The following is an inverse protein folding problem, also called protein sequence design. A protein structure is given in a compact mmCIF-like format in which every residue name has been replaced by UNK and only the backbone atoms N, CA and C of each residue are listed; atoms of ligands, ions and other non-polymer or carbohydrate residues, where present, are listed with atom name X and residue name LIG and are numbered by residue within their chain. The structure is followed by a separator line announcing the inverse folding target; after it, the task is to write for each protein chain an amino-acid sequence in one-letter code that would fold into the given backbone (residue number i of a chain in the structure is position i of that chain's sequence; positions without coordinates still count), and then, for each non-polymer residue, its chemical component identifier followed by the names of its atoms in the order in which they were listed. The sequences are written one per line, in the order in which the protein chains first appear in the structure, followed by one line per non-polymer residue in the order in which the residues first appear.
data_IF_809661548583
#
_entry.id   IF_809661548583
#
_cell.length_a   1.000
_cell.length_b   1.000
_cell.length_c   1.000
_cell.angle_alpha   90.00
_cell.angle_beta   90.00
_cell.angle_gamma   90.00
#
_symmetry.space_group_name_H-M   'P 1'
#
loop_
_entity.id
_entity.type
_entity.pdbx_description
1 polymer ?
#
# COMPACT_ATOMS: atom_id res chain seq x y z
N UNK A 1 42.75 -41.39 50.85
CA UNK A 1 42.80 -40.20 51.25
C UNK A 1 42.65 -38.92 50.22
N UNK A 2 41.00 -39.13 49.61
CA UNK A 2 40.82 -38.48 48.64
C UNK A 2 40.19 -37.26 48.86
N UNK A 3 40.12 -36.00 48.30
CA UNK A 3 39.72 -34.95 47.77
C UNK A 3 38.08 -34.39 48.62
N UNK A 4 38.33 -33.78 49.58
CA UNK A 4 36.79 -33.15 49.94
C UNK A 4 36.23 -32.41 49.33
N UNK A 5 35.89 -32.70 47.91
CA UNK A 5 34.91 -32.11 47.29
C UNK A 5 33.25 -31.96 47.41
N UNK A 6 33.14 -31.22 48.50
CA UNK A 6 31.99 -31.13 49.17
C UNK A 6 31.69 -29.58 49.59
N UNK A 7 32.15 -28.80 48.52
CA UNK A 7 31.12 -27.05 48.53
C UNK A 7 30.93 -26.11 47.57
N UNK A 8 30.53 -27.29 46.26
CA UNK A 8 30.06 -26.92 44.98
C UNK A 8 28.65 -27.19 44.61
N UNK A 9 27.58 -27.46 45.83
CA UNK A 9 26.49 -28.13 45.94
C UNK A 9 25.30 -26.76 46.55
N UNK A 10 25.27 -26.46 46.81
CA UNK A 10 24.63 -25.56 47.74
C UNK A 10 24.09 -24.08 46.97
N UNK A 11 24.81 -23.74 46.28
CA UNK A 11 24.22 -22.36 45.61
C UNK A 11 23.48 -22.16 44.34
N UNK A 12 22.40 -23.02 44.06
CA UNK A 12 21.54 -23.20 43.01
C UNK A 12 20.89 -23.55 43.26
N UNK A 13 20.26 -23.55 44.17
CA UNK A 13 18.60 -23.66 44.51
C UNK A 13 17.94 -22.23 44.96
N UNK A 14 18.34 -20.90 44.66
CA UNK A 14 17.48 -19.81 44.93
C UNK A 14 17.02 -19.40 43.87
N UNK A 15 17.03 -19.99 42.21
CA UNK A 15 16.35 -19.41 40.78
C UNK A 15 15.45 -20.18 40.61
N UNK A 16 14.22 -20.88 40.92
CA UNK A 16 13.27 -21.51 41.40
C UNK A 16 11.84 -20.96 41.74
N UNK A 17 12.10 -19.85 42.25
CA UNK A 17 11.15 -18.89 42.51
C UNK A 17 10.53 -17.82 42.21
N UNK A 18 11.22 -17.71 40.68
CA UNK A 18 10.45 -16.34 39.66
C UNK A 18 9.16 -16.87 39.28
N UNK A 19 8.29 -16.92 39.86
CA UNK A 19 6.61 -16.64 38.96
C UNK A 19 6.12 -17.72 38.05
N UNK A 20 5.56 -18.67 38.93
CA UNK A 20 4.19 -19.45 38.73
C UNK A 20 2.62 -18.25 39.70
N UNK A 21 2.12 -17.96 38.90
CA UNK A 21 1.07 -17.68 39.59
C UNK A 21 0.66 -16.56 40.70
N UNK A 22 1.45 -15.28 40.06
CA UNK A 22 1.39 -13.45 40.36
C UNK A 22 -0.10 -13.69 39.36
N UNK A 23 -1.71 -14.05 39.97
CA UNK A 23 -2.33 -13.54 38.96
C UNK A 23 -2.22 -11.99 39.02
N UNK A 24 -2.46 -11.34 38.00
CA UNK A 24 -2.10 -10.00 38.01
C UNK A 24 -3.62 -9.72 37.93
N UNK A 25 -3.48 -8.39 38.47
CA UNK A 25 -5.26 -8.21 38.94
C UNK A 25 -5.53 -7.41 37.47
N UNK A 26 -4.77 -7.72 36.63
CA UNK A 26 -5.20 -6.86 35.03
C UNK A 26 -4.44 -7.52 34.22
N UNK A 27 -4.73 -7.87 33.29
CA UNK A 27 -3.61 -9.02 32.12
C UNK A 27 -3.12 -7.72 31.12
N UNK A 28 -1.71 -7.98 31.20
CA UNK A 28 -0.94 -6.70 30.30
C UNK A 28 -1.44 -7.09 28.55
N UNK A 29 -1.90 -8.36 28.51
CA UNK A 29 -1.93 -8.76 26.89
C UNK A 29 -3.63 -8.29 26.71
N UNK A 30 -4.12 -7.63 27.62
CA UNK A 30 -5.60 -6.92 27.28
C UNK A 30 -5.01 -5.15 26.95
N UNK A 31 -4.52 -4.71 27.67
CA UNK A 31 -4.10 -3.74 28.19
C UNK A 31 -2.98 -3.36 26.19
N UNK A 32 -2.26 -4.18 26.10
CA UNK A 32 -1.85 -4.20 24.63
C UNK A 32 -2.37 -4.62 23.38
N UNK A 33 -3.50 -5.14 23.52
CA UNK A 33 -4.23 -5.50 22.18
C UNK A 33 -5.06 -3.84 22.21
N UNK A 34 -5.13 -3.35 23.09
CA UNK A 34 -6.39 -2.55 23.12
C UNK A 34 -5.47 -0.93 22.54
N UNK A 35 -4.31 -0.86 22.90
CA UNK A 35 -3.22 0.40 22.57
C UNK A 35 -2.98 -0.09 20.96
N UNK A 36 -2.57 -1.15 20.65
CA UNK A 36 -2.52 -1.57 19.65
C UNK A 36 -3.88 -1.35 18.41
N UNK A 37 -4.79 -1.84 18.71
CA UNK A 37 -6.26 -1.56 18.21
C UNK A 37 -6.18 -0.02 18.24
N UNK A 38 -6.20 0.69 19.18
CA UNK A 38 -6.16 2.23 19.08
C UNK A 38 -5.29 3.02 18.03
N UNK A 39 -3.80 2.29 18.01
CA UNK A 39 -3.13 2.91 16.97
C UNK A 39 -3.21 2.62 15.53
N UNK A 40 -4.14 1.25 15.31
CA UNK A 40 -4.83 1.07 14.19
C UNK A 40 -5.43 1.95 13.65
N UNK A 41 -6.36 1.90 14.62
CA UNK A 41 -8.13 3.24 14.84
C UNK A 41 -7.06 4.73 13.89
N UNK A 42 -6.31 5.25 14.68
CA UNK A 42 -6.11 6.67 14.35
C UNK A 42 -5.24 6.48 13.39
N UNK A 43 -4.56 5.20 12.23
CA UNK A 43 -3.90 5.73 11.17
C UNK A 43 -5.06 4.90 10.11
N UNK A 44 -5.00 6.72 9.25
CA UNK A 44 -6.48 6.25 8.08
C UNK A 44 -6.17 5.61 6.83
N UNK A 45 -4.87 4.91 6.84
CA UNK A 45 -4.71 4.31 5.77
C UNK A 45 -5.27 2.63 6.08
N UNK A 46 -5.76 2.11 6.97
CA UNK A 46 -6.09 1.11 8.47
C UNK A 46 -7.47 1.13 7.98
N UNK A 47 -8.66 2.13 7.86
CA UNK A 47 -9.69 2.57 7.20
C UNK A 47 -9.58 2.29 6.08
N UNK A 48 -9.00 3.16 4.96
CA UNK A 48 -8.96 2.80 3.87
C UNK A 48 -8.65 1.34 3.11
N UNK A 49 -7.43 1.00 3.71
CA UNK A 49 -7.22 -0.39 3.07
C UNK A 49 -7.05 -1.80 4.12
N UNK A 50 -7.42 -1.91 5.04
CA UNK A 50 -7.08 -2.84 6.21
C UNK A 50 -8.71 -3.07 7.05
N UNK A 51 -9.91 -2.39 6.14
CA UNK A 51 -10.60 -2.18 7.16
C UNK A 51 -11.33 -3.67 7.98
N UNK A 52 -11.52 -4.46 7.01
CA UNK A 52 -11.62 -5.69 7.19
C UNK A 52 -11.15 -7.00 8.38
N UNK A 53 -9.68 -6.74 8.08
CA UNK A 53 -8.66 -7.02 9.16
C UNK A 53 -8.43 -6.32 10.36
N UNK A 54 -8.84 -4.29 10.14
CA UNK A 54 -9.43 -4.53 11.85
C UNK A 54 -10.79 -4.81 12.49
N UNK A 55 -11.92 -4.71 11.18
CA UNK A 55 -12.89 -5.65 12.09
C UNK A 55 -12.84 -6.38 12.83
N UNK A 56 -11.77 -7.56 12.52
CA UNK A 56 -11.55 -8.67 13.27
C UNK A 56 -10.71 -8.92 14.21
N UNK A 57 -9.74 -7.96 14.27
CA UNK A 57 -8.75 -7.63 15.67
C UNK A 57 -10.06 -6.81 16.57
N UNK A 58 -10.93 -5.93 16.38
CA UNK A 58 -11.74 -5.17 17.24
C UNK A 58 -12.98 -6.40 17.23
N UNK A 59 -13.44 -7.06 16.81
CA UNK A 59 -14.17 -8.71 17.13
C UNK A 59 -14.07 -9.35 18.13
N UNK A 60 -12.13 -9.79 17.78
CA UNK A 60 -11.58 -10.79 18.57
C UNK A 60 -11.29 -9.87 19.95
N UNK A 61 -10.95 -8.35 20.22
CA UNK A 61 -10.60 -8.06 21.06
C UNK A 61 -12.07 -7.54 22.35
N UNK A 62 -13.16 -7.39 21.80
CA UNK A 62 -14.37 -7.25 22.34
C UNK A 62 -14.36 -8.78 22.93
N UNK A 63 -14.81 -9.69 22.21
CA UNK A 63 -14.29 -11.02 23.01
C UNK A 63 -13.56 -11.00 24.20
N UNK A 64 -12.78 -10.66 24.35
CA UNK A 64 -11.67 -10.56 24.86
C UNK A 64 -12.00 -10.05 26.13
N UNK A 65 -12.76 -8.88 25.92
CA UNK A 65 -12.71 -7.90 27.32
C UNK A 65 -14.35 -8.02 27.56
N UNK A 66 -15.05 -8.90 27.26
CA UNK A 66 -16.41 -9.36 27.86
C UNK A 66 -15.86 -10.63 28.47
N UNK A 67 -15.11 -11.54 27.83
CA UNK A 67 -15.08 -12.75 29.04
C UNK A 67 -14.01 -12.19 29.99
N UNK A 68 -13.06 -11.81 29.86
CA UNK A 68 -12.54 -11.04 31.51
C UNK A 68 -13.37 -10.22 32.17
N UNK A 69 -14.58 -9.59 31.75
CA UNK A 69 -15.42 -8.58 32.44
C UNK A 69 -16.56 -9.78 33.27
N UNK A 70 -16.78 -10.62 32.40
CA UNK A 70 -17.72 -11.93 32.91
C UNK A 70 -16.96 -12.61 34.15
N UNK A 71 -15.81 -12.51 34.21
CA UNK A 71 -15.19 -13.57 35.68
C UNK A 71 -14.83 -15.20 34.64
N UNK A 72 -14.68 -14.76 33.08
CA UNK A 72 -13.96 -16.33 32.39
C UNK A 72 -12.81 -16.28 32.51
N UNK A 73 -12.30 -17.36 32.17
CA UNK A 73 -10.94 -17.97 32.15
C UNK A 73 -9.85 -17.26 32.06
N UNK A 74 -9.09 -16.97 33.09
CA UNK A 74 -7.91 -15.58 32.24
C UNK A 74 -7.03 -16.31 31.26
N UNK A 75 -6.52 -17.78 31.20
CA UNK A 75 -6.12 -17.88 30.34
C UNK A 75 -6.63 -17.97 29.04
N UNK A 76 -8.13 -17.73 28.62
CA UNK A 76 -8.83 -18.30 27.81
C UNK A 76 -9.26 -16.08 27.29
N UNK A 77 -9.23 -15.61 28.04
CA UNK A 77 -9.53 -14.00 27.99
C UNK A 77 -8.08 -13.41 27.50
N UNK A 78 -6.58 -14.08 27.91
CA UNK A 78 -5.49 -13.93 27.66
C UNK A 78 -5.19 -14.20 25.93
N UNK A 79 -5.25 -15.61 25.88
CA UNK A 79 -5.28 -15.88 24.35
C UNK A 79 -6.19 -15.55 23.20
N UNK A 80 -7.74 -14.79 23.82
CA UNK A 80 -8.27 -13.74 22.91
C UNK A 80 -7.46 -12.52 22.74
N UNK A 81 -6.95 -12.09 23.47
CA UNK A 81 -6.44 -10.50 23.54
C UNK A 81 -4.80 -10.94 23.23
N UNK A 82 -4.13 -11.77 23.14
CA UNK A 82 -3.00 -11.93 21.83
C UNK A 82 -3.42 -11.95 20.68
N UNK A 83 -3.92 -12.96 20.47
CA UNK A 83 -5.11 -12.86 19.47
C UNK A 83 -5.56 -11.80 18.36
N UNK A 84 -6.32 -10.62 19.42
CA UNK A 84 -6.45 -9.74 19.08
C UNK A 84 -5.44 -8.84 18.94
N UNK A 85 -4.42 -8.42 19.69
CA UNK A 85 -3.13 -7.72 19.21
C UNK A 85 -2.53 -8.26 17.54
N UNK A 86 -2.22 -9.81 17.63
CA UNK A 86 -1.80 -10.28 16.33
C UNK A 86 -2.59 -9.77 15.33
N UNK A 87 -4.16 -9.82 15.43
CA UNK A 87 -4.59 -9.02 14.52
C UNK A 87 -4.65 -7.90 13.85
N UNK A 88 -4.31 -6.70 15.26
CA UNK A 88 -4.26 -5.53 14.71
C UNK A 88 -2.77 -5.43 13.88
N UNK A 89 -1.81 -5.61 14.50
CA UNK A 89 -0.75 -5.49 13.67
C UNK A 89 -0.61 -5.80 12.21
N UNK A 90 -1.24 -7.29 11.81
CA UNK A 90 -1.54 -7.71 10.49
C UNK A 90 -2.38 -6.17 10.13
N UNK A 91 -3.39 -5.76 10.48
CA UNK A 91 -4.20 -4.89 10.04
C UNK A 91 -3.77 -3.87 9.48
N UNK A 92 -2.64 -3.15 10.19
CA UNK A 92 -1.05 -2.20 10.12
C UNK A 92 -0.42 -2.63 8.78
N UNK A 93 -0.33 -4.04 8.56
CA UNK A 93 0.69 -4.60 7.85
C UNK A 93 0.00 -4.20 6.14
N UNK A 94 -0.61 -5.15 6.19
CA UNK A 94 -1.81 -4.74 5.55
C UNK A 94 -2.55 -3.46 4.79
N UNK A 95 -2.27 -2.90 5.58
CA UNK A 95 -2.62 -0.91 5.22
C UNK A 95 -1.07 -0.21 5.02
N UNK A 96 -0.25 -0.90 5.56
CA UNK A 96 1.26 -0.49 4.70
C UNK A 96 1.34 -1.03 2.89
N UNK A 97 0.88 -2.07 3.28
CA UNK A 97 1.36 -2.67 2.18
C UNK A 97 0.90 -2.79 0.90
N UNK A 98 -0.65 -2.43 1.13
CA UNK A 98 -1.76 -1.61 0.55
C UNK A 98 -1.57 -0.17 0.21
N UNK A 99 -1.31 0.11 1.05
CA UNK A 99 -0.84 2.06 0.17
C UNK A 99 0.75 1.68 -0.17
N UNK A 100 1.35 1.42 -0.16
CA UNK A 100 2.51 1.07 -0.71
C UNK A 100 2.29 0.66 -2.17
N UNK A 101 1.44 -0.44 -2.41
CA UNK A 101 1.51 -0.94 -4.01
C UNK A 101 0.72 0.59 -4.65
N UNK A 102 -1.11 1.10 -3.59
CA UNK A 102 -1.97 1.93 -4.35
C UNK A 102 -0.53 3.42 -4.74
N UNK A 103 0.54 3.63 -4.28
CA UNK A 103 1.25 4.47 -4.34
C UNK A 103 2.71 4.17 -5.64
N UNK A 104 2.61 2.96 -6.02
CA UNK A 104 3.57 2.16 -6.54
C UNK A 104 2.22 2.21 -8.44
N UNK A 105 1.43 1.87 -8.23
CA UNK A 105 0.42 2.05 -8.92
C UNK A 105 0.04 3.40 -9.82
N UNK A 106 0.03 4.43 -8.54
CA UNK A 106 -0.21 5.68 -9.59
C UNK A 106 1.30 6.42 -9.67
N UNK A 107 2.56 6.23 -9.45
CA UNK A 107 3.68 6.42 -10.00
C UNK A 107 3.65 5.55 -11.30
N UNK A 108 3.21 4.52 -11.80
CA UNK A 108 3.26 4.05 -12.80
C UNK A 108 2.24 4.49 -13.99
N UNK A 109 1.14 4.43 -13.40
CA UNK A 109 0.27 5.62 -14.35
C UNK A 109 0.68 6.86 -14.85
N UNK A 110 1.23 7.65 -13.67
CA UNK A 110 1.87 9.13 -14.00
C UNK A 110 3.19 8.87 -14.64
N UNK A 111 3.49 8.30 -15.11
CA UNK A 111 4.86 7.29 -15.73
C UNK A 111 4.27 6.98 -17.19
N UNK A 112 3.46 6.72 -17.44
CA UNK A 112 3.12 5.91 -18.45
C UNK A 112 1.75 7.22 -19.29
N UNK A 113 1.54 8.04 -18.91
CA UNK A 113 0.77 9.66 -19.18
C UNK A 113 1.84 10.60 -19.93
N UNK A 114 3.04 10.53 -19.10
CA UNK A 114 4.24 11.50 -19.75
C UNK A 114 5.12 10.67 -20.78
N UNK A 115 4.94 9.27 -20.69
CA UNK A 115 5.36 9.21 -22.12
C UNK A 115 4.64 9.03 -23.55
N UNK A 116 2.90 8.82 -23.23
CA UNK A 116 2.15 8.80 -24.12
C UNK A 116 2.14 10.76 -24.31
N UNK A 117 2.47 11.33 -23.60
CA UNK A 117 2.18 12.43 -23.81
C UNK A 117 3.53 12.93 -24.70
N UNK A 118 4.51 12.78 -24.46
CA UNK A 118 5.76 12.57 -25.51
C UNK A 118 5.62 11.87 -26.39
N UNK A 119 5.06 11.00 -26.69
CA UNK A 119 5.07 10.38 -28.09
C UNK A 119 3.68 11.12 -29.07
N UNK A 120 2.43 11.53 -28.52
CA UNK A 120 1.54 12.59 -28.87
C UNK A 120 2.32 13.97 -29.37
N UNK A 121 3.63 14.44 -28.62
CA UNK A 121 3.60 15.89 -28.85
C UNK A 121 4.61 15.58 -30.09
N UNK A 122 5.49 14.09 -30.28
CA UNK A 122 6.32 14.16 -31.83
C UNK A 122 5.90 13.60 -32.59
N UNK A 123 4.31 12.98 -32.20
CA UNK A 123 3.68 12.66 -33.54
C UNK A 123 2.85 13.65 -33.96
N UNK A 124 2.74 14.95 -33.36
CA UNK A 124 2.22 16.24 -33.71
C UNK A 124 3.22 16.72 -34.52
N UNK A 125 4.06 17.00 -33.79
CA UNK A 125 5.10 17.83 -35.00
C UNK A 125 5.71 17.18 -35.49
N UNK A 126 5.25 16.19 -36.20
CA UNK A 126 6.19 15.19 -37.53
C UNK A 126 4.80 15.55 -38.29
N UNK A 127 3.53 15.51 -37.62
CA UNK A 127 2.44 15.88 -39.02
C UNK A 127 2.25 17.16 -39.05
N UNK A 128 2.75 18.04 -37.72
CA UNK A 128 2.80 20.02 -38.73
C UNK A 128 3.69 19.85 -39.95
N UNK A 129 4.80 19.14 -39.79
CA UNK A 129 6.19 19.04 -40.87
C UNK A 129 5.66 18.90 -41.74
N UNK A 130 4.60 17.55 -42.16
CA UNK A 130 4.20 16.88 -43.44
C UNK A 130 2.73 18.02 -44.03
N UNK A 131 2.09 18.54 -42.90
CA UNK A 131 1.28 19.88 -43.32
C UNK A 131 1.49 20.42 -43.76
N UNK A 132 2.81 21.11 -43.47
CA UNK A 132 3.64 22.09 -43.79
C UNK A 132 4.19 21.98 -45.03
N UNK A 133 4.79 20.42 -45.63
CA UNK A 133 5.45 20.16 -47.12
C UNK A 133 4.65 20.09 -47.92
N UNK A 134 3.38 19.23 -47.43
CA UNK A 134 2.29 19.45 -48.24
C UNK A 134 1.34 20.48 -49.12
N UNK A 135 1.50 21.90 -47.97
CA UNK A 135 0.96 23.39 -48.14
C UNK A 135 1.97 23.69 -48.92
N UNK A 136 3.38 23.29 -48.90
CA UNK A 136 4.10 24.01 -49.59
C UNK A 136 4.22 23.39 -51.47
N UNK A 137 3.93 22.34 -51.52
CA UNK A 137 3.57 21.63 -52.70
C UNK A 137 2.09 21.72 -53.75
N UNK A 138 1.08 22.05 -52.70
CA UNK A 138 -0.14 23.11 -53.31
C UNK A 138 -0.10 24.14 -53.56
N UNK A 139 0.93 25.04 -53.05
CA UNK A 139 1.05 26.38 -53.82
C UNK A 139 2.03 26.17 -54.92
N UNK A 140 2.93 25.49 -54.62
CA UNK A 140 3.48 25.24 -56.21
C UNK A 140 2.67 24.72 -57.13
N UNK A 141 2.03 23.75 -57.19
CA UNK A 141 0.90 23.44 -57.86
C UNK A 141 -0.09 24.60 -58.54
N UNK A 142 -0.58 25.31 -57.52
CA UNK A 142 -1.55 26.36 -57.86
C UNK A 142 -0.87 27.53 -58.61
N UNK A 143 0.50 27.80 -58.57
CA UNK A 143 1.53 28.75 -59.23
C UNK A 143 1.44 28.72 -60.99
N UNK A 144 2.05 27.05 -60.95
CA UNK A 144 2.30 26.08 -62.26
C UNK A 144 0.39 26.13 -62.85
N UNK A 145 -0.57 26.32 -62.30
CA UNK A 145 -1.85 26.31 -62.83
C UNK A 145 -2.30 27.58 -63.55
N UNK A 146 -1.93 28.56 -62.71
CA UNK A 146 -2.09 29.92 -62.73
C UNK A 146 -1.20 30.52 -63.78
N UNK A 147 0.07 29.78 -64.14
CA UNK A 147 0.78 30.54 -64.62
C UNK A 147 0.89 29.46 -66.06
N UNK A 148 0.07 28.42 -66.52
CA UNK A 148 -0.27 28.10 -67.66
C UNK A 148 -1.50 28.55 -68.73
N UNK A 149 -0.84 29.45 -69.70
CA UNK A 149 -1.37 30.32 -70.33
C UNK A 149 -2.90 29.68 -70.86
N UNK A 150 -3.68 30.18 -71.33
CA UNK A 150 -5.05 30.03 -71.50
C UNK A 150 -4.96 29.94 -72.94
N UNK A 151 -4.64 28.40 -73.69
CA UNK A 151 -4.20 28.00 -74.37
C UNK A 151 -5.50 27.62 -75.39
N UNK A 152 -6.68 27.56 -74.77
CA UNK A 152 -7.44 26.79 -75.15
C UNK A 152 -8.59 28.05 -76.59
N UNK A 153 -8.43 29.34 -76.93
CA UNK A 153 -8.92 30.21 -76.81
C UNK A 153 -8.38 29.81 -78.28
N UNK A 154 -7.29 29.64 -78.67
CA UNK A 154 -6.47 29.49 -80.21
C UNK A 154 -7.38 28.65 -81.48
N UNK A 155 -7.63 27.56 -81.01
CA UNK A 155 -8.47 26.52 -81.60
C UNK A 155 -9.64 26.58 -81.78
N UNK A 156 -10.30 27.44 -81.76
CA UNK A 156 -12.23 27.56 -81.82
C UNK A 156 -12.33 29.15 -83.30
N UNK A 157 -11.73 29.24 -83.49
CA UNK A 157 -11.50 30.29 -84.77
C UNK A 157 -11.14 29.46 -86.54
N UNK A 158 -11.40 28.83 -86.42
CA UNK A 158 -11.30 27.71 -87.54
C UNK A 158 -12.41 27.37 -88.35
#
# INVERSE_FOLDING_TARGET
MFGKSATFAVALAMLAASGCASFPGRDPALDDARLSLDAARRNPQVAMYASAEFDQAAATLRQADDLAANGGRYNDAHQLAVLANQRAATAQDVARLRSEQAALVAQRTATDARIQADVTQRQAAAAQLQAAEAQRQADQAQLLAAAAPAAYDYRRRE
#
